data_IF_308346489043
#
_entry.id   IF_308346489043
#
_cell.length_a   1.000
_cell.length_b   1.000
_cell.length_c   1.000
_cell.angle_alpha   90.00
_cell.angle_beta   90.00
_cell.angle_gamma   90.00
#
_symmetry.space_group_name_H-M   'P 1'
#
loop_
_entity.id
_entity.type
_entity.pdbx_description
1 polymer ?
#
# COMPACT_ATOMS: atom_id res chain seq x y z
N UNK A 1 -16.37 3.16 -17.68
CA UNK A 1 -14.49 3.23 -16.97
C UNK A 1 -14.21 2.12 -18.14
N UNK A 2 -13.55 1.84 -18.69
CA UNK A 2 -12.40 1.02 -19.19
C UNK A 2 -11.66 0.39 -18.60
N UNK A 3 -11.66 -0.34 -18.45
CA UNK A 3 -10.83 -1.41 -17.76
C UNK A 3 -10.09 -1.89 -18.57
N UNK A 4 -8.49 -1.46 -18.88
CA UNK A 4 -7.30 -1.87 -19.43
C UNK A 4 -6.99 -2.77 -18.91
N UNK A 5 -6.61 -4.22 -19.45
CA UNK A 5 -5.91 -5.34 -19.09
C UNK A 5 -4.75 -5.15 -19.12
N UNK A 6 -3.65 -4.96 -18.38
CA UNK A 6 -2.18 -5.15 -18.60
C UNK A 6 -1.56 -6.52 -18.52
N UNK A 7 -0.40 -6.35 -19.69
CA UNK A 7 -0.15 -8.09 -19.38
C UNK A 7 1.22 -7.88 -18.72
N UNK A 8 1.45 -8.87 -17.85
CA UNK A 8 2.44 -9.39 -16.89
C UNK A 8 3.15 -10.52 -17.38
N UNK A 9 4.73 -10.42 -17.73
CA UNK A 9 5.44 -11.39 -17.98
C UNK A 9 6.58 -11.67 -17.45
N UNK A 10 6.67 -12.92 -16.40
CA UNK A 10 7.29 -13.23 -15.68
C UNK A 10 7.54 -15.09 -15.81
N UNK A 11 8.79 -15.15 -15.03
CA UNK A 11 9.20 -16.62 -15.63
C UNK A 11 8.65 -17.65 -14.26
N UNK A 12 8.02 -18.66 -14.27
CA UNK A 12 7.57 -19.29 -13.32
C UNK A 12 8.26 -20.72 -13.54
N UNK A 13 8.52 -21.70 -12.39
CA UNK A 13 8.81 -23.20 -12.23
C UNK A 13 7.78 -24.11 -13.19
N UNK A 14 8.44 -24.77 -14.01
CA UNK A 14 7.67 -25.30 -14.87
C UNK A 14 6.56 -26.40 -14.51
N UNK A 15 7.11 -26.90 -13.98
CA UNK A 15 6.38 -28.07 -12.72
C UNK A 15 5.06 -27.26 -11.88
N UNK A 16 5.34 -25.86 -11.63
CA UNK A 16 4.02 -24.86 -10.92
C UNK A 16 3.16 -24.87 -12.12
N UNK A 17 3.59 -24.32 -12.85
CA UNK A 17 2.37 -24.18 -14.32
C UNK A 17 2.15 -25.11 -14.65
N UNK A 18 2.51 -26.36 -14.56
CA UNK A 18 1.74 -27.60 -15.50
C UNK A 18 1.34 -28.18 -14.37
N UNK A 19 1.25 -28.24 -12.75
CA UNK A 19 0.07 -28.73 -12.12
C UNK A 19 -1.20 -28.01 -12.01
N UNK A 20 -0.69 -26.42 -11.67
CA UNK A 20 -2.03 -25.75 -12.18
C UNK A 20 -2.93 -25.53 -13.85
N UNK A 21 -2.21 -26.03 -14.28
CA UNK A 21 -2.89 -26.58 -15.80
C UNK A 21 -3.78 -27.45 -15.84
N UNK A 22 -3.39 -29.15 -14.63
CA UNK A 22 -3.49 -30.34 -14.56
C UNK A 22 -4.86 -29.76 -13.46
N UNK A 23 -5.12 -29.14 -12.73
CA UNK A 23 -5.94 -28.88 -11.59
C UNK A 23 -6.65 -27.43 -12.10
N UNK A 24 -6.69 -27.33 -13.14
CA UNK A 24 -7.28 -26.23 -13.86
C UNK A 24 -7.70 -25.37 -12.78
N UNK A 25 -6.66 -24.41 -12.19
CA UNK A 25 -6.29 -23.49 -11.90
C UNK A 25 -6.53 -22.31 -12.03
N UNK A 26 -7.24 -21.05 -11.85
CA UNK A 26 -7.51 -19.30 -12.63
C UNK A 26 -6.19 -18.82 -11.81
N UNK A 27 -4.96 -19.10 -12.96
CA UNK A 27 -3.63 -18.42 -12.96
C UNK A 27 -4.11 -16.73 -12.79
N UNK A 28 -5.01 -16.58 -13.90
CA UNK A 28 -5.52 -15.06 -13.52
C UNK A 28 -6.07 -14.43 -12.53
N UNK A 29 -6.58 -15.09 -11.71
CA UNK A 29 -7.03 -14.48 -10.44
C UNK A 29 -6.37 -14.91 -9.41
N UNK A 30 -5.45 -16.32 -9.29
CA UNK A 30 -4.27 -16.18 -8.31
C UNK A 30 -3.49 -14.94 -8.64
N UNK A 31 -3.07 -14.88 -9.66
CA UNK A 31 -1.69 -13.71 -9.54
C UNK A 31 -2.86 -12.29 -9.37
N UNK A 32 -3.52 -12.14 -10.06
CA UNK A 32 -4.49 -10.78 -9.30
C UNK A 32 -4.87 -10.58 -7.85
N UNK A 33 -5.17 -11.54 -7.24
CA UNK A 33 -5.04 -11.66 -5.72
C UNK A 33 -4.01 -11.05 -5.60
N UNK A 34 -2.71 -11.93 -5.16
CA UNK A 34 -1.14 -12.00 -4.86
C UNK A 34 -0.56 -10.93 -5.22
N UNK A 35 -0.74 -10.22 -6.35
CA UNK A 35 -0.68 -8.64 -6.51
C UNK A 35 -1.18 -7.58 -5.48
N UNK A 36 -3.03 -7.40 -5.44
CA UNK A 36 -3.65 -6.79 -4.65
C UNK A 36 -3.09 -7.14 -3.49
N UNK A 37 -3.02 -7.91 -2.64
CA UNK A 37 -2.74 -8.30 -1.52
C UNK A 37 -1.10 -8.23 -1.00
N UNK A 38 0.06 -8.41 -2.22
CA UNK A 38 1.27 -7.28 -1.72
C UNK A 38 1.14 -6.19 -1.98
N UNK A 39 0.50 -5.98 -2.83
CA UNK A 39 0.45 -3.95 -2.76
C UNK A 39 -0.48 -3.41 -1.66
N UNK A 40 -1.58 -3.76 -1.15
CA UNK A 40 -2.20 -3.48 0.02
C UNK A 40 -1.16 -3.81 1.48
N UNK A 41 -0.29 -4.64 1.68
CA UNK A 41 0.38 -5.07 2.43
C UNK A 41 1.41 -3.68 2.39
N UNK A 42 2.20 -3.46 1.14
CA UNK A 42 3.40 -2.59 0.87
C UNK A 42 2.92 -1.06 1.50
N UNK A 43 1.49 -1.12 1.07
CA UNK A 43 0.81 0.60 1.58
C UNK A 43 0.83 0.62 3.13
N UNK A 44 0.69 -0.30 3.62
CA UNK A 44 0.06 0.01 5.15
C UNK A 44 1.22 -0.14 5.60
N UNK A 45 2.64 -0.93 4.77
CA UNK A 45 4.05 -0.74 5.83
C UNK A 45 4.49 0.79 5.70
N UNK A 46 4.25 1.19 4.10
CA UNK A 46 4.63 2.62 3.72
C UNK A 46 4.01 3.96 4.67
N UNK A 47 2.47 3.43 4.72
CA UNK A 47 1.26 4.39 6.08
C UNK A 47 2.08 4.02 7.27
N UNK A 48 2.45 3.25 8.05
CA UNK A 48 3.01 3.41 9.29
C UNK A 48 4.52 3.63 9.25
N UNK A 49 5.14 3.41 8.49
CA UNK A 49 6.62 4.25 8.77
C UNK A 49 7.00 5.55 8.36
N UNK A 50 5.63 6.25 7.53
CA UNK A 50 4.98 7.52 7.18
C UNK A 50 4.81 8.63 9.02
N UNK A 51 3.54 7.50 9.24
CA UNK A 51 3.08 7.29 11.13
C UNK A 51 4.20 8.06 11.65
N UNK A 52 4.66 6.76 11.78
CA UNK A 52 6.31 6.68 13.31
C UNK A 52 6.91 7.76 12.68
N UNK A 53 7.66 8.13 11.51
CA UNK A 53 8.72 9.32 11.80
C UNK A 53 7.95 10.76 11.76
N UNK A 54 6.94 10.91 11.46
CA UNK A 54 5.84 12.01 12.04
C UNK A 54 5.60 12.28 13.51
N UNK A 55 5.40 11.22 14.05
CA UNK A 55 5.29 11.39 15.53
C UNK A 55 6.55 11.44 16.10
N UNK A 56 7.66 10.56 15.62
CA UNK A 56 8.58 10.90 16.40
C UNK A 56 9.56 12.76 15.86
N UNK A 57 8.97 13.19 14.77
CA UNK A 57 9.15 14.61 14.43
C UNK A 57 8.49 15.77 15.81
N UNK A 58 6.98 15.09 15.80
CA UNK A 58 6.79 15.65 16.10
C UNK A 58 6.41 15.22 18.03
N UNK A 59 7.92 14.30 18.67
CA UNK A 59 8.08 14.25 19.60
C UNK A 59 7.73 14.95 20.76
N UNK A 60 8.19 16.36 20.55
CA UNK A 60 7.98 17.68 21.52
C UNK A 60 7.29 18.46 21.29
N UNK A 61 6.23 18.10 20.38
CA UNK A 61 5.12 18.76 20.41
C UNK A 61 4.29 18.56 21.31
N UNK A 62 3.42 19.43 22.21
CA UNK A 62 2.05 19.60 22.73
C UNK A 62 0.93 19.47 22.45
N UNK A 63 -0.08 18.95 22.64
CA UNK A 63 -1.38 19.42 22.02
C UNK A 63 -1.34 21.52 21.91
N UNK A 64 -1.33 21.65 23.45
CA UNK A 64 -1.59 23.10 23.54
C UNK A 64 -0.37 23.83 22.52
N UNK A 65 0.75 23.56 22.26
CA UNK A 65 1.80 24.00 20.86
C UNK A 65 1.24 23.87 19.81
N UNK A 66 0.20 22.94 19.57
CA UNK A 66 -0.54 22.76 17.92
C UNK A 66 -1.36 23.62 18.30
N UNK A 67 -2.63 23.74 19.20
CA UNK A 67 -3.77 24.35 19.10
C UNK A 67 -3.23 25.94 19.38
N UNK A 68 -2.41 26.63 19.85
CA UNK A 68 -1.30 27.93 19.56
C UNK A 68 -1.15 28.50 18.38
N UNK A 69 -0.36 27.50 17.50
CA UNK A 69 -0.09 27.48 16.59
C UNK A 69 -1.24 27.94 15.38
N UNK A 70 -2.02 26.67 15.28
CA UNK A 70 -3.51 26.83 14.79
C UNK A 70 -4.35 28.26 14.92
N UNK A 71 -4.20 28.58 16.26
CA UNK A 71 -5.09 29.87 16.72
C UNK A 71 -4.11 31.08 15.69
N UNK A 72 -3.17 31.48 16.08
CA UNK A 72 -2.34 32.24 15.99
C UNK A 72 -2.42 32.24 14.04
N UNK A 73 -2.57 31.37 13.70
CA UNK A 73 -2.30 31.09 12.28
C UNK A 73 -3.92 31.73 11.29
N UNK A 74 -4.92 31.44 12.15
CA UNK A 74 -5.98 31.81 11.43
C UNK A 74 -6.49 32.97 12.04
N UNK A 75 -5.95 33.69 13.06
CA UNK A 75 -5.82 35.68 13.26
C UNK A 75 -4.92 36.26 12.04
N UNK A 76 -3.80 35.55 11.57
CA UNK A 76 -3.36 36.08 10.30
C UNK A 76 -4.08 36.61 9.05
N UNK A 77 -4.62 35.68 9.16
CA UNK A 77 -5.94 35.40 7.63
C UNK A 77 -7.19 36.55 8.24
#
# INVERSE_FOLDING_TARGET
MVSYLAVISVRVRRELKEEAERLNVDLKTVVEKALEEEILRRKAELLKSRVDETLNAMRNLTVEDWVKAVRETRQKW
#
